data_IF_583586984144
#
_entry.id   IF_583586984144
#
_cell.length_a   1.000
_cell.length_b   1.000
_cell.length_c   1.000
_cell.angle_alpha   90.00
_cell.angle_beta   90.00
_cell.angle_gamma   90.00
#
_symmetry.space_group_name_H-M   'P 1'
#
loop_
_entity.id
_entity.type
_entity.pdbx_description
1 polymer ?
#
# COMPACT_ATOMS: atom_id res chain seq x y z
N UNK A 1 -40.85 0.67 -1.34
CA UNK A 1 -39.14 0.39 -2.09
C UNK A 1 -38.18 0.51 -2.28
N UNK A 2 -37.28 -0.11 -1.07
CA UNK A 2 -36.08 0.21 -1.07
C UNK A 2 -35.32 0.07 -2.12
N UNK A 3 -34.96 1.08 -2.94
CA UNK A 3 -34.04 1.35 -3.89
C UNK A 3 -32.31 1.42 -3.73
N UNK A 4 -32.21 -0.41 -4.64
CA UNK A 4 -30.54 -0.62 -4.37
C UNK A 4 -29.73 -0.08 -5.19
N UNK A 5 -29.02 0.33 -4.86
CA UNK A 5 -27.59 1.41 -5.61
C UNK A 5 -27.61 0.80 -6.72
N UNK A 6 -27.52 -1.10 -7.21
CA UNK A 6 -27.10 -1.90 -8.14
C UNK A 6 -27.95 -1.52 -9.06
N UNK A 7 -29.49 -1.24 -8.87
CA UNK A 7 -30.60 -0.93 -9.59
C UNK A 7 -31.01 0.28 -10.38
N UNK A 8 -29.85 0.98 -10.29
CA UNK A 8 -29.39 2.48 -11.41
C UNK A 8 -29.17 2.20 -12.54
N UNK A 9 -28.82 3.07 -13.24
CA UNK A 9 -28.52 3.43 -14.41
C UNK A 9 -27.05 3.54 -14.13
N UNK A 10 -25.94 3.12 -15.14
CA UNK A 10 -24.76 2.92 -14.31
C UNK A 10 -23.81 4.53 -14.45
N UNK A 11 -24.56 4.90 -15.55
CA UNK A 11 -23.68 6.91 -15.41
C UNK A 11 -24.45 7.59 -13.99
N UNK A 12 -25.90 6.99 -13.50
CA UNK A 12 -26.34 7.80 -12.15
C UNK A 12 -24.97 7.10 -11.18
N UNK A 13 -24.94 5.66 -10.86
CA UNK A 13 -24.04 4.88 -10.03
C UNK A 13 -22.97 5.53 -10.12
N UNK A 14 -22.27 6.06 -11.51
CA UNK A 14 -20.94 6.58 -11.73
C UNK A 14 -20.65 7.91 -10.76
N UNK A 15 -21.83 9.18 -11.11
CA UNK A 15 -21.94 10.36 -10.67
C UNK A 15 -21.94 10.05 -8.76
N UNK A 16 -23.05 8.90 -8.45
CA UNK A 16 -22.99 8.55 -7.37
C UNK A 16 -21.32 8.51 -6.34
N UNK A 17 -20.50 7.23 -7.77
CA UNK A 17 -19.08 7.42 -6.94
C UNK A 17 -18.43 8.27 -6.78
N UNK A 18 -18.40 9.36 -7.69
CA UNK A 18 -17.89 10.58 -7.81
C UNK A 18 -17.76 11.37 -6.56
N UNK A 19 -19.33 11.46 -5.91
CA UNK A 19 -19.55 12.01 -4.82
C UNK A 19 -18.79 11.28 -3.51
N UNK A 20 -19.22 9.79 -4.05
CA UNK A 20 -18.44 9.23 -1.98
C UNK A 20 -17.03 9.28 -2.31
N UNK A 21 -16.41 8.75 -3.10
CA UNK A 21 -15.02 8.76 -3.32
C UNK A 21 -14.38 10.15 -3.50
N UNK A 22 -13.15 10.42 -2.94
CA UNK A 22 -12.17 11.73 -2.73
C UNK A 22 -12.14 12.66 -4.98
N UNK A 23 -12.46 13.43 -4.85
CA UNK A 23 -11.99 13.81 -6.32
C UNK A 23 -10.41 13.92 -6.13
N UNK A 24 -9.82 13.41 -5.59
CA UNK A 24 -8.25 13.97 -5.79
C UNK A 24 -8.14 12.82 -6.45
N UNK A 25 -7.14 12.56 -7.36
CA UNK A 25 -6.44 11.37 -8.30
C UNK A 25 -5.94 10.54 -7.47
N UNK A 26 -5.47 11.18 -6.26
CA UNK A 26 -4.24 10.29 -5.14
C UNK A 26 -4.94 10.25 -3.54
N UNK A 27 -4.59 9.26 -3.14
CA UNK A 27 -4.87 9.00 -1.60
C UNK A 27 -3.78 8.33 -1.04
N UNK A 28 -3.40 9.17 0.09
CA UNK A 28 -2.33 8.87 0.93
C UNK A 28 -2.92 7.99 2.10
N UNK A 29 -2.05 7.12 2.27
CA UNK A 29 -2.04 6.02 3.35
C UNK A 29 -1.14 6.21 4.31
N UNK A 30 -0.76 6.31 5.41
CA UNK A 30 0.05 5.82 6.42
C UNK A 30 0.06 5.14 7.13
N UNK A 31 1.09 4.45 7.31
CA UNK A 31 1.61 3.16 7.75
C UNK A 31 2.26 3.31 9.01
N UNK A 32 1.78 2.67 10.23
CA UNK A 32 2.17 2.83 11.66
C UNK A 32 1.96 1.51 11.75
N UNK A 33 2.87 0.69 13.08
CA UNK A 33 2.92 0.00 14.00
C UNK A 33 2.20 -1.05 13.44
N UNK A 34 2.34 -1.90 12.39
CA UNK A 34 1.30 -2.87 11.51
C UNK A 34 -0.04 -2.74 11.01
N UNK A 35 -0.49 -0.93 10.74
CA UNK A 35 -1.86 -0.75 10.94
C UNK A 35 -1.63 0.63 9.86
N UNK A 36 -3.12 0.56 9.22
CA UNK A 36 -2.70 1.62 8.43
C UNK A 36 -4.16 2.35 8.40
N UNK A 37 -3.42 4.15 8.15
CA UNK A 37 -4.54 5.36 8.27
C UNK A 37 -4.80 5.86 7.21
N UNK A 38 -5.65 6.44 6.80
CA UNK A 38 -5.69 7.33 5.42
C UNK A 38 -5.04 8.69 5.84
N UNK A 39 -4.26 9.20 4.75
CA UNK A 39 -4.03 10.98 5.43
C UNK A 39 -4.45 11.59 3.95
N UNK A 40 -5.53 12.89 3.65
CA UNK A 40 -5.82 13.42 2.73
C UNK A 40 -5.85 14.71 3.42
N UNK A 41 -6.00 15.78 2.59
CA UNK A 41 -5.73 16.98 2.68
C UNK A 41 -6.89 17.94 3.30
N UNK A 42 -8.17 16.96 2.59
CA UNK A 42 -9.74 16.96 2.51
C UNK A 42 -10.33 17.05 4.20
N UNK A 43 -9.71 16.12 4.80
CA UNK A 43 -9.50 15.81 5.84
C UNK A 43 -9.40 13.88 6.42
N UNK A 44 -9.31 13.16 7.07
CA UNK A 44 -9.18 11.96 7.48
C UNK A 44 -10.16 11.10 6.58
N UNK A 45 -10.16 10.68 5.55
CA UNK A 45 -10.71 9.65 4.84
C UNK A 45 -10.62 8.67 5.82
N UNK A 46 -12.05 7.53 5.92
CA UNK A 46 -11.98 6.95 7.07
C UNK A 46 -11.32 5.36 6.52
N UNK A 47 -10.37 4.30 7.18
CA UNK A 47 -9.97 3.24 6.65
C UNK A 47 -10.94 2.47 6.07
N UNK A 48 -12.00 2.58 6.46
CA UNK A 48 -13.36 2.00 6.17
C UNK A 48 -13.59 2.66 4.73
N UNK A 49 -12.79 3.19 4.40
CA UNK A 49 -13.24 3.74 2.66
C UNK A 49 -12.26 2.29 1.90
N UNK A 50 -11.36 2.13 2.29
CA UNK A 50 -10.75 0.78 1.62
C UNK A 50 -11.55 -0.51 1.86
N UNK A 51 -12.07 -0.37 3.03
CA UNK A 51 -12.95 -1.92 3.21
C UNK A 51 -14.58 -1.22 3.02
N UNK A 52 -15.04 -0.54 2.70
CA UNK A 52 -16.56 0.02 2.24
C UNK A 52 -17.30 -0.43 1.33
N UNK A 53 -16.03 -0.99 0.01
CA UNK A 53 -16.48 -1.81 -1.18
C UNK A 53 -16.88 -2.81 -0.59
N UNK A 54 -17.09 -3.37 0.24
CA UNK A 54 -17.13 -4.93 0.97
C UNK A 54 -19.20 -5.06 0.89
N UNK A 55 -19.60 -3.36 1.30
CA UNK A 55 -20.78 -3.14 1.26
C UNK A 55 -21.37 -2.81 -0.01
N UNK A 56 -20.65 -1.84 -0.83
CA UNK A 56 -21.15 -1.63 -1.90
C UNK A 56 -21.00 -2.44 -2.79
N UNK A 57 -20.12 -3.27 -3.22
CA UNK A 57 -20.05 -4.53 -3.79
C UNK A 57 -18.88 -4.51 -4.89
N UNK A 58 -18.63 -4.94 -5.51
CA UNK A 58 -17.56 -5.59 -6.26
C UNK A 58 -16.93 -4.40 -7.59
N UNK A 59 -17.90 -3.39 -7.83
CA UNK A 59 -18.38 -2.98 -8.76
C UNK A 59 -17.97 -1.11 -8.58
N UNK A 60 -17.95 -0.70 -7.38
CA UNK A 60 -18.18 0.28 -6.36
C UNK A 60 -15.86 -0.12 -6.10
N UNK A 61 -15.53 -1.16 -5.66
CA UNK A 61 -14.29 -1.56 -5.18
C UNK A 61 -13.82 -1.95 -7.02
N UNK A 62 -13.94 -1.84 -8.10
CA UNK A 62 -13.58 -1.90 -9.57
C UNK A 62 -13.12 -0.49 -9.50
N UNK A 63 -14.17 0.86 -9.19
CA UNK A 63 -14.21 2.29 -9.35
C UNK A 63 -12.71 2.84 -8.35
N UNK A 64 -13.12 2.50 -7.50
CA UNK A 64 -12.03 2.69 -6.26
C UNK A 64 -10.91 2.18 -6.91
N UNK A 65 -10.43 1.06 -7.24
CA UNK A 65 -8.98 0.43 -6.95
C UNK A 65 -8.08 0.95 -8.57
N UNK A 66 -9.03 1.35 -9.47
CA UNK A 66 -8.79 1.48 -10.72
C UNK A 66 -8.65 3.11 -11.18
N UNK A 67 -9.22 4.06 -10.56
CA UNK A 67 -9.82 5.43 -10.22
C UNK A 67 -8.08 6.44 -9.83
N UNK A 68 -7.37 5.66 -8.70
CA UNK A 68 -6.76 6.37 -7.55
C UNK A 68 -5.18 6.08 -7.52
N UNK A 69 -4.22 6.79 -7.86
CA UNK A 69 -2.89 6.53 -7.02
C UNK A 69 -3.00 6.56 -5.87
N UNK A 70 -2.18 5.12 -5.10
CA UNK A 70 -2.49 4.45 -3.44
C UNK A 70 -1.10 4.62 -2.95
N UNK A 71 -0.99 6.11 -2.21
CA UNK A 71 0.86 5.92 -2.10
C UNK A 71 0.38 6.18 -0.40
N UNK A 72 0.94 4.72 0.38
CA UNK A 72 1.39 4.43 1.49
C UNK A 72 2.98 5.18 1.55
N UNK A 73 2.28 5.81 2.77
CA UNK A 73 3.73 6.66 3.81
C UNK A 73 3.87 6.42 4.94
N UNK A 74 5.53 6.27 5.58
CA UNK A 74 5.53 5.99 6.62
C UNK A 74 6.92 5.82 6.50
N UNK A 75 7.47 4.83 8.28
CA UNK A 75 9.01 4.42 7.95
C UNK A 75 8.96 3.00 7.26
N UNK A 76 9.91 3.20 6.39
CA UNK A 76 10.74 1.51 5.84
C UNK A 76 10.13 0.64 6.47
N UNK A 77 10.51 0.52 7.78
CA UNK A 77 9.78 -0.88 7.97
C UNK A 77 7.97 -1.43 8.32
N UNK A 78 7.49 -0.14 8.84
CA UNK A 78 5.88 -0.09 8.66
C UNK A 78 5.17 -0.26 7.02
N UNK A 79 5.71 0.39 6.58
CA UNK A 79 5.51 0.04 4.97
C UNK A 79 5.98 -0.96 4.29
N UNK A 80 6.92 -1.56 4.61
CA UNK A 80 7.53 -2.71 3.90
C UNK A 80 6.43 -4.02 4.64
N UNK A 81 6.10 -3.87 5.85
CA UNK A 81 5.10 -4.61 6.22
C UNK A 81 3.83 -4.98 6.03
N UNK A 82 3.37 -3.51 5.38
CA UNK A 82 1.84 -3.24 5.48
C UNK A 82 1.71 -3.05 4.05
N UNK A 83 2.54 -2.82 2.79
CA UNK A 83 1.93 -3.13 1.45
C UNK A 83 1.65 -4.04 0.74
N UNK A 84 1.82 -5.53 1.36
CA UNK A 84 1.82 -6.62 0.50
C UNK A 84 0.44 -6.84 0.93
N UNK A 85 -0.49 -6.93 1.98
CA UNK A 85 -2.12 -7.23 2.53
C UNK A 85 -2.87 -5.85 1.18
N UNK A 86 -2.05 -4.54 1.10
CA UNK A 86 -2.89 -3.92 0.43
C UNK A 86 -2.50 -3.82 -1.11
N UNK A 87 -1.99 -4.67 -1.65
CA UNK A 87 -1.41 -5.04 -3.25
C UNK A 87 -2.46 -6.27 -3.28
N UNK A 88 -2.71 -7.25 -2.60
CA UNK A 88 -3.64 -7.79 -2.69
C UNK A 88 -4.94 -7.64 -3.17
N UNK A 89 -5.29 -6.84 -2.13
CA UNK A 89 -6.76 -5.99 -2.14
C UNK A 89 -6.61 -5.28 -3.81
N UNK A 90 -5.68 -4.57 -4.09
CA UNK A 90 -5.86 -3.84 -5.42
C UNK A 90 -5.84 -4.61 -6.57
N UNK A 91 -4.83 -5.88 -6.19
CA UNK A 91 -4.92 -6.77 -7.68
C UNK A 91 -6.01 -7.52 -7.46
N UNK A 92 -6.78 -7.44 -6.79
CA UNK A 92 -7.99 -8.23 -6.69
C UNK A 92 -9.08 -7.80 -7.74
N UNK A 93 -9.32 -6.55 -7.44
CA UNK A 93 -10.11 -5.36 -8.10
C UNK A 93 -9.88 -4.65 -9.19
N UNK A 94 -8.28 -4.62 -10.04
CA UNK A 94 -7.64 -3.97 -10.61
C UNK A 94 -7.75 -4.36 -12.50
N UNK A 95 -7.84 -3.82 -13.18
CA UNK A 95 -8.94 -4.47 -14.93
C UNK A 95 -7.49 -4.32 -15.21
N UNK A 96 -6.32 -3.88 -14.43
CA UNK A 96 -4.86 -4.03 -15.51
C UNK A 96 -3.60 -4.34 -14.65
N UNK A 97 -2.53 -4.50 -15.33
CA UNK A 97 -1.35 -4.94 -14.50
C UNK A 97 -1.22 -3.63 -13.02
N UNK A 98 -0.53 -4.36 -12.27
CA UNK A 98 -0.90 -3.78 -11.40
C UNK A 98 1.02 -3.11 -10.76
N UNK A 99 1.47 -1.92 -10.90
CA UNK A 99 2.32 -1.09 -10.45
C UNK A 99 2.45 -0.66 -9.27
N UNK A 100 4.11 -0.59 -8.83
CA UNK A 100 4.11 -0.66 -7.59
C UNK A 100 5.91 0.59 -8.00
N UNK A 101 5.92 1.33 -6.80
CA UNK A 101 7.05 2.27 -7.34
C UNK A 101 7.40 3.00 -5.67
N UNK A 102 8.79 2.42 -5.34
CA UNK A 102 9.74 2.91 -4.26
C UNK A 102 9.95 4.35 -3.80
N UNK A 103 9.71 5.23 -3.43
CA UNK A 103 10.44 6.08 -3.37
C UNK A 103 11.01 6.26 -1.56
N UNK A 104 12.77 6.65 -1.60
CA UNK A 104 13.01 7.14 -0.58
C UNK A 104 13.19 8.36 -0.51
N UNK A 105 13.33 9.13 0.87
CA UNK A 105 13.87 10.57 1.04
C UNK A 105 15.47 10.73 1.41
N UNK A 106 16.03 9.53 0.82
CA UNK A 106 17.22 10.00 1.28
C UNK A 106 18.04 8.23 1.87
N UNK A 107 19.68 8.20 1.53
CA UNK A 107 19.80 6.91 2.35
C UNK A 107 19.97 7.36 3.76
N UNK A 108 19.63 8.18 4.75
CA UNK A 108 19.30 8.42 6.41
C UNK A 108 17.94 8.34 6.47
N UNK A 109 17.13 8.22 5.47
CA UNK A 109 15.89 8.68 6.04
C UNK A 109 15.21 7.07 6.94
N UNK A 110 15.04 7.03 7.75
CA UNK A 110 13.87 6.49 7.87
C UNK A 110 12.52 6.27 7.59
N UNK A 111 12.44 6.88 6.63
CA UNK A 111 10.35 7.27 6.04
C UNK A 111 10.84 6.78 4.35
N UNK A 112 9.72 6.80 3.72
CA UNK A 112 9.64 6.20 2.90
C UNK A 112 8.04 6.13 2.09
N UNK A 113 7.79 6.35 1.00
CA UNK A 113 6.79 6.30 -0.40
C UNK A 113 6.62 4.88 -0.65
N UNK A 114 5.44 4.17 -0.71
CA UNK A 114 5.15 3.26 -1.65
C UNK A 114 4.27 3.42 -2.74
N UNK A 115 4.10 4.03 -4.16
CA UNK A 115 3.15 4.30 -4.94
C UNK A 115 2.33 3.34 -5.53
N UNK A 116 1.47 2.91 -5.03
CA UNK A 116 0.82 1.48 -6.00
C UNK A 116 -0.56 2.19 -6.96
N UNK A 117 -0.94 1.13 -8.25
CA UNK A 117 -1.47 1.84 -9.24
C UNK A 117 -1.76 0.55 -10.29
N UNK A 118 -3.24 0.35 -10.80
CA UNK A 118 -3.79 -0.05 -11.80
C UNK A 118 -3.68 0.32 -12.81
N UNK A 119 -2.78 0.33 -13.55
CA UNK A 119 -2.48 0.36 -15.16
C UNK A 119 -1.33 1.94 -15.00
N UNK A 120 -1.34 2.31 -16.52
CA UNK A 120 -0.37 3.22 -16.97
C UNK A 120 -0.27 4.75 -16.40
N UNK A 121 -2.21 4.90 -16.66
CA UNK A 121 -2.74 6.39 -16.84
C UNK A 121 -1.78 7.25 -15.88
N UNK A 122 -1.73 6.81 -14.62
CA UNK A 122 -1.50 7.37 -13.54
C UNK A 122 0.20 7.48 -13.30
N UNK A 123 1.16 6.76 -14.36
CA UNK A 123 2.70 6.82 -14.04
C UNK A 123 2.85 8.86 -14.13
N UNK A 124 2.07 9.02 -15.37
CA UNK A 124 2.51 10.83 -15.26
C UNK A 124 2.14 11.44 -14.03
N UNK A 125 1.37 11.10 -13.17
CA UNK A 125 1.32 12.05 -11.88
C UNK A 125 2.62 11.37 -11.47
N UNK A 126 3.24 10.61 -11.18
CA UNK A 126 4.31 9.99 -10.60
C UNK A 126 5.52 10.50 -11.24
N UNK A 127 5.95 10.85 -12.39
CA UNK A 127 6.88 11.28 -13.32
C UNK A 127 6.86 12.58 -12.91
N UNK A 128 6.16 13.12 -12.82
CA UNK A 128 5.52 14.76 -12.17
C UNK A 128 6.04 15.06 -11.55
N UNK A 129 6.40 14.48 -10.46
CA UNK A 129 6.13 15.02 -8.48
C UNK A 129 8.08 14.84 -9.04
N UNK A 130 9.24 14.13 -8.82
CA UNK A 130 9.81 14.33 -8.61
C UNK A 130 10.62 14.25 -7.39
N UNK A 131 9.90 13.75 -6.34
CA UNK A 131 9.37 13.21 -5.25
C UNK A 131 10.60 12.44 -4.78
N UNK A 132 11.17 12.60 -3.84
CA UNK A 132 12.16 11.10 -3.36
C UNK A 132 13.15 10.17 -4.36
N UNK A 133 13.89 9.77 -3.64
CA UNK A 133 14.84 8.65 -4.60
C UNK A 133 14.56 7.30 -5.25
N UNK A 134 13.85 6.88 -6.47
CA UNK A 134 13.51 5.69 -6.51
C UNK A 134 14.40 4.47 -6.12
N UNK A 135 13.75 3.33 -5.43
CA UNK A 135 14.67 2.54 -4.95
C UNK A 135 14.03 1.40 -5.23
N UNK A 136 14.22 0.11 -5.23
CA UNK A 136 13.19 -0.97 -5.54
C UNK A 136 12.90 -1.33 -4.18
N UNK A 137 11.80 -2.33 -4.19
CA UNK A 137 11.65 -3.09 -2.65
C UNK A 137 12.93 -3.39 -2.45
N UNK A 138 13.29 -4.48 -3.08
CA UNK A 138 14.86 -5.18 -2.80
C UNK A 138 16.10 -4.34 -1.50
N UNK A 139 16.05 -3.48 -2.62
CA UNK A 139 17.24 -2.76 -1.93
C UNK A 139 16.90 -1.91 -0.47
N UNK A 140 15.39 -1.44 -0.80
CA UNK A 140 14.98 -1.37 0.56
C UNK A 140 14.81 -1.92 1.80
N UNK A 141 14.56 -3.41 1.67
CA UNK A 141 14.21 -4.47 2.39
C UNK A 141 15.84 -4.99 2.95
N UNK A 142 16.57 -5.28 2.19
CA UNK A 142 18.11 -5.34 2.60
C UNK A 142 18.81 -3.63 3.12
N UNK A 143 18.21 -2.66 3.34
CA UNK A 143 19.27 -1.39 3.70
C UNK A 143 17.86 -2.01 5.51
N UNK A 144 17.03 -2.52 5.36
CA UNK A 144 16.12 -2.25 6.69
C UNK A 144 16.69 -3.78 7.88
N UNK A 145 17.06 -4.86 7.00
CA UNK A 145 17.87 -6.00 7.41
C UNK A 145 19.46 -5.65 7.85
N UNK A 146 19.78 -4.88 7.15
CA UNK A 146 21.28 -4.76 7.65
C UNK A 146 21.16 -3.75 8.93
N UNK A 147 19.60 -2.48 8.88
CA UNK A 147 19.74 -1.99 10.26
C UNK A 147 19.30 -2.65 11.30
N UNK A 148 18.13 -3.82 10.95
CA UNK A 148 17.77 -4.53 12.14
C UNK A 148 18.88 -5.83 12.69
N UNK A 149 19.81 -5.70 11.92
CA UNK A 149 20.75 -6.50 12.92
C UNK A 149 19.51 -7.76 12.09
N UNK A 150 20.57 -9.55 12.01
CA UNK A 150 20.03 -10.29 11.76
C UNK A 150 18.96 -10.40 13.35
N UNK A 151 17.59 -11.04 12.84
CA UNK A 151 17.00 -11.54 13.62
C UNK A 151 17.14 -12.17 15.05
N UNK A 152 16.51 -11.15 16.15
CA UNK A 152 17.06 -11.67 17.50
C UNK A 152 16.12 -12.93 17.60
N UNK A 153 16.01 -13.90 16.62
CA UNK A 153 15.16 -15.20 16.84
C UNK A 153 16.23 -15.94 17.74
N UNK A 154 15.78 -15.88 19.32
CA UNK A 154 15.81 -16.90 20.19
C UNK A 154 15.26 -18.10 19.79
N UNK A 155 16.46 -19.13 19.21
CA UNK A 155 16.10 -20.59 19.03
C UNK A 155 17.30 -21.62 18.44
N UNK A 156 18.04 -20.89 17.27
CA UNK A 156 18.54 -21.55 16.18
C UNK A 156 20.33 -21.77 16.51
N UNK A 157 21.13 -20.70 17.18
CA UNK A 157 22.50 -20.46 17.20
C UNK A 157 22.87 -21.01 18.23
N UNK A 158 22.91 -21.94 19.01
CA UNK A 158 23.32 -23.39 19.98
C UNK A 158 23.46 -24.10 19.89
N UNK A 159 23.04 -24.57 18.30
CA UNK A 159 23.13 -26.30 18.26
C UNK A 159 24.48 -26.71 17.40
N UNK A 160 25.27 -26.08 16.72
CA UNK A 160 26.40 -26.12 15.93
C UNK A 160 27.38 -25.98 16.67
N UNK A 161 27.84 -25.12 18.12
CA UNK A 161 28.69 -25.16 18.54
C UNK A 161 29.26 -26.57 19.45
N UNK A 162 27.88 -27.06 19.88
CA UNK A 162 28.39 -28.48 21.33
C UNK A 162 28.01 -29.46 20.45
N UNK A 163 28.10 -29.65 19.22
CA UNK A 163 28.21 -30.98 18.49
C UNK A 163 29.40 -31.63 17.91
N UNK A 164 30.89 -30.09 18.14
CA UNK A 164 31.84 -30.53 17.96
C UNK A 164 33.13 -30.62 19.74
N UNK A 165 32.38 -30.52 20.56
CA UNK A 165 33.10 -30.51 21.87
C UNK A 165 33.19 -31.67 22.60
N UNK A 166 32.24 -32.66 22.52
CA UNK A 166 31.67 -33.60 23.09
C UNK A 166 32.33 -34.92 22.39
N UNK A 167 33.33 -35.10 20.82
CA UNK A 167 34.26 -35.88 20.99
C UNK A 167 35.39 -35.82 20.90
N UNK A 168 36.04 -35.77 21.62
CA UNK A 168 37.80 -35.77 22.22
C UNK A 168 37.88 -36.88 23.40
#
# INVERSE_FOLDING_TARGET
MTLTLLSLPYDVRYLIYQQLFPPEEQIYIQAYDKTVHSISPAGTISANILLANRQLGSEAGAFLYNGYLFNLVGTKQDCLANYKPFLRTLRKYARSEVNINAFSNGDHSATMCLSLQAGDAKMGILNRRRRGEPRTIRELQDEQDLISGPPQDDAWVVKVFYALLVRA
#
